data_IF_170918858533
#
_entry.id   IF_170918858533
#
_cell.length_a   1.000
_cell.length_b   1.000
_cell.length_c   1.000
_cell.angle_alpha   90.00
_cell.angle_beta   90.00
_cell.angle_gamma   90.00
#
_symmetry.space_group_name_H-M   'P 1'
#
loop_
_entity.id
_entity.type
_entity.pdbx_description
1 polymer ?
#
# COMPACT_ATOMS: atom_id res chain seq x y z
N UNK A 1 11.39 15.08 16.82
CA UNK A 1 11.11 14.79 14.98
C UNK A 1 9.36 14.87 15.15
N UNK A 2 8.94 15.10 14.12
CA UNK A 2 7.65 15.21 14.11
C UNK A 2 6.75 13.78 13.92
N UNK A 3 5.47 13.68 14.24
CA UNK A 3 4.74 12.37 14.36
C UNK A 3 4.94 11.97 12.77
N UNK A 4 4.65 12.72 11.91
CA UNK A 4 4.95 12.97 10.24
C UNK A 4 6.25 11.83 9.73
N UNK A 5 7.26 12.77 10.61
CA UNK A 5 8.43 11.92 9.65
C UNK A 5 8.12 10.41 10.47
N UNK A 6 7.87 10.01 11.27
CA UNK A 6 7.97 8.90 12.11
C UNK A 6 7.10 7.85 11.58
N UNK A 7 6.11 8.10 11.04
CA UNK A 7 5.02 7.43 10.49
C UNK A 7 5.60 6.98 8.98
N UNK A 8 5.99 8.36 8.29
CA UNK A 8 6.26 8.22 6.45
C UNK A 8 7.73 7.17 6.71
N UNK A 9 8.52 6.80 7.92
CA UNK A 9 9.43 5.80 7.76
C UNK A 9 9.09 4.83 8.28
N UNK A 10 8.07 4.39 9.20
CA UNK A 10 6.93 2.97 9.44
C UNK A 10 6.64 2.71 8.08
N UNK A 11 5.81 3.41 7.21
CA UNK A 11 5.27 2.99 6.07
C UNK A 11 6.50 2.26 4.98
N UNK A 12 7.42 3.14 4.81
CA UNK A 12 9.04 2.65 4.19
C UNK A 12 9.43 1.66 4.39
N UNK A 13 9.21 1.01 5.77
CA UNK A 13 9.60 -0.29 6.43
C UNK A 13 8.45 -0.94 5.93
N UNK A 14 7.07 -0.83 5.55
CA UNK A 14 5.99 -1.53 5.64
C UNK A 14 6.34 -1.65 4.22
N UNK A 15 6.71 -1.27 3.49
CA UNK A 15 6.40 -1.59 1.57
C UNK A 15 7.60 -2.36 1.94
N UNK A 16 8.34 -2.16 2.56
CA UNK A 16 9.57 -3.47 2.40
C UNK A 16 9.54 -4.36 2.80
N UNK A 17 9.05 -4.39 3.71
CA UNK A 17 8.64 -5.83 4.14
C UNK A 17 7.45 -6.43 3.22
N UNK A 18 6.39 -5.58 2.42
CA UNK A 18 5.43 -6.02 1.81
C UNK A 18 5.92 -6.62 0.22
N UNK A 19 6.66 -5.77 -0.04
CA UNK A 19 7.81 -6.31 -1.63
C UNK A 19 8.28 -7.20 -1.60
N UNK A 20 9.12 -7.79 -0.36
CA UNK A 20 10.12 -8.85 -0.50
C UNK A 20 8.69 -9.89 -0.27
N UNK A 21 7.70 -9.85 0.80
CA UNK A 21 6.61 -11.15 0.92
C UNK A 21 6.30 -11.63 -0.78
N UNK A 22 5.73 -10.26 -1.39
CA UNK A 22 5.18 -10.60 -2.94
C UNK A 22 6.44 -11.24 -3.62
N UNK A 23 7.20 -11.44 -3.59
CA UNK A 23 8.43 -11.24 -4.17
C UNK A 23 9.29 -12.95 -3.79
N UNK A 24 9.40 -13.15 -2.50
CA UNK A 24 9.91 -14.82 -2.01
C UNK A 24 8.38 -15.47 -1.58
N UNK A 25 7.76 -15.13 -1.49
CA UNK A 25 6.71 -15.70 -0.34
C UNK A 25 5.01 -15.41 -1.14
N UNK A 26 5.18 -15.51 -2.61
CA UNK A 26 3.74 -14.98 -3.06
C UNK A 26 2.34 -15.83 -2.65
N UNK A 27 2.32 -17.13 -2.50
CA UNK A 27 1.80 -18.39 -1.84
C UNK A 27 1.69 -18.38 -0.96
N UNK A 28 2.07 -17.80 0.07
CA UNK A 28 1.80 -17.95 1.65
C UNK A 28 1.21 -16.44 2.10
N UNK A 29 1.74 -15.51 1.25
CA UNK A 29 0.69 -14.61 0.96
C UNK A 29 -0.77 -14.06 0.72
N UNK A 30 -0.60 -15.11 -0.59
CA UNK A 30 -2.06 -15.48 -1.19
C UNK A 30 -2.60 -16.24 0.17
N UNK A 31 -2.89 -16.90 0.65
CA UNK A 31 -3.19 -17.97 1.61
C UNK A 31 -3.68 -17.30 2.07
N UNK A 32 -3.06 -16.55 3.13
CA UNK A 32 -3.05 -15.71 4.64
C UNK A 32 -3.93 -14.92 3.77
N UNK A 33 -4.19 -13.50 2.85
CA UNK A 33 -5.57 -13.11 2.17
C UNK A 33 -6.41 -13.67 2.20
N UNK A 34 -6.73 -15.24 1.85
CA UNK A 34 -7.72 -16.14 1.58
C UNK A 34 -7.99 -16.05 2.96
N UNK A 35 -7.86 -16.63 3.90
CA UNK A 35 -7.77 -17.16 5.43
C UNK A 35 -8.66 -15.26 6.12
N UNK A 36 -8.06 -14.47 5.77
CA UNK A 36 -8.38 -12.94 6.09
C UNK A 36 -9.92 -12.78 5.29
N UNK A 37 -9.94 -12.79 4.31
CA UNK A 37 -11.07 -12.43 3.67
C UNK A 37 -11.86 -13.69 4.04
N UNK A 38 -11.90 -14.97 4.75
CA UNK A 38 -12.97 -16.01 4.93
C UNK A 38 -13.61 -15.61 6.49
N UNK A 39 -12.40 -14.82 6.98
CA UNK A 39 -12.88 -14.14 8.40
C UNK A 39 -13.96 -13.59 8.18
N UNK A 40 -13.77 -12.34 7.69
CA UNK A 40 -14.12 -11.12 6.98
C UNK A 40 -15.54 -11.82 6.34
N UNK A 41 -16.01 -12.50 5.73
CA UNK A 41 -17.16 -13.13 5.15
C UNK A 41 -16.85 -12.33 3.28
N UNK A 42 -15.75 -12.34 3.09
CA UNK A 42 -15.38 -12.07 1.58
C UNK A 42 -15.17 -13.14 1.31
N UNK A 43 -15.22 -13.50 0.33
CA UNK A 43 -14.72 -14.33 -1.41
C UNK A 43 -13.48 -14.68 -1.12
N UNK A 44 -12.59 -15.84 -0.88
CA UNK A 44 -11.93 -15.97 -1.39
C UNK A 44 -11.13 -15.86 -2.90
N UNK A 45 -9.90 -16.10 -3.34
CA UNK A 45 -9.92 -15.97 -4.59
C UNK A 45 -8.10 -15.56 -4.80
N UNK A 46 -7.75 -15.07 -4.38
CA UNK A 46 -6.26 -14.76 -4.29
C UNK A 46 -5.34 -15.91 -4.35
N UNK A 47 -5.28 -16.82 -4.02
CA UNK A 47 -4.51 -18.09 -4.15
C UNK A 47 -4.90 -18.64 -6.17
N UNK A 48 -5.67 -18.27 -6.54
CA UNK A 48 -5.84 -18.70 -7.94
C UNK A 48 -5.50 -17.83 -8.92
N UNK A 49 -5.72 -16.25 -8.45
CA UNK A 49 -4.84 -14.97 -9.13
C UNK A 49 -3.47 -15.43 -9.02
N UNK A 50 -3.23 -15.58 -8.01
CA UNK A 50 -1.25 -15.67 -7.91
C UNK A 50 -0.89 -16.61 -8.82
N UNK A 51 -1.19 -17.97 -8.91
CA UNK A 51 -0.74 -18.84 -9.68
C UNK A 51 -1.27 -18.67 -10.89
N UNK A 52 -1.29 -17.55 -11.73
CA UNK A 52 -1.98 -16.74 -13.17
C UNK A 52 -0.44 -15.83 -13.44
N UNK A 53 -0.07 -15.43 -12.53
CA UNK A 53 0.57 -13.99 -12.15
C UNK A 53 1.55 -13.92 -12.12
N UNK A 54 2.93 -14.67 -12.67
CA UNK A 54 4.27 -14.12 -12.50
C UNK A 54 4.83 -12.61 -12.41
N UNK A 55 4.29 -11.97 -13.31
CA UNK A 55 4.76 -10.41 -13.94
C UNK A 55 4.54 -9.51 -13.10
N UNK A 56 3.10 -9.68 -12.33
CA UNK A 56 2.84 -8.98 -11.17
C UNK A 56 3.52 -8.80 -10.26
N UNK A 57 4.44 -10.12 -9.99
CA UNK A 57 4.97 -10.02 -8.62
C UNK A 57 6.63 -9.09 -8.63
N UNK A 58 6.76 -8.76 -9.98
CA UNK A 58 7.69 -8.00 -10.03
C UNK A 58 7.63 -6.46 -10.45
N UNK A 59 6.37 -6.58 -10.72
CA UNK A 59 5.74 -4.88 -10.69
C UNK A 59 5.40 -4.65 -9.58
N UNK A 60 5.05 -5.36 -9.13
CA UNK A 60 4.29 -5.03 -7.30
C UNK A 60 6.06 -4.61 -6.36
N UNK A 61 6.83 -5.67 -6.70
CA UNK A 61 8.29 -5.18 -5.77
C UNK A 61 8.74 -3.89 -6.09
N UNK A 62 9.08 -3.68 -7.34
CA UNK A 62 9.32 -2.48 -8.22
C UNK A 62 8.69 -0.82 -7.56
N UNK A 63 7.26 -1.35 -8.20
CA UNK A 63 6.49 0.05 -7.22
C UNK A 63 6.81 0.00 -5.70
N UNK A 64 6.61 -1.02 -4.74
CA UNK A 64 6.72 -0.75 -3.37
C UNK A 64 8.26 -0.08 -3.17
N UNK A 65 9.43 -0.63 -4.40
CA UNK A 65 11.05 -0.12 -3.85
C UNK A 65 10.48 1.22 -4.09
N UNK A 66 9.62 2.18 -5.33
CA UNK A 66 9.59 3.42 -5.38
C UNK A 66 9.04 3.76 -4.07
N UNK A 67 8.05 3.39 -3.65
CA UNK A 67 7.44 3.80 -2.32
C UNK A 67 7.92 3.73 -1.22
N UNK A 68 8.37 2.97 -1.25
CA UNK A 68 10.47 3.17 0.06
C UNK A 68 10.64 3.97 -0.05
N UNK A 69 11.56 4.66 -1.00
CA UNK A 69 12.27 5.34 -1.52
C UNK A 69 11.36 6.99 -1.26
N UNK A 70 10.34 7.22 -1.73
CA UNK A 70 9.36 8.39 -1.48
C UNK A 70 9.05 8.20 -0.61
N UNK A 71 8.66 7.53 0.50
CA UNK A 71 8.28 7.41 1.82
C UNK A 71 9.47 8.05 2.50
N UNK A 72 10.44 7.02 2.47
CA UNK A 72 11.19 7.60 3.08
C UNK A 72 12.28 8.91 2.92
N UNK A 73 12.16 10.03 1.96
CA UNK A 73 12.56 10.62 1.73
C UNK A 73 11.61 12.08 1.98
N UNK A 74 10.09 11.91 1.67
CA UNK A 74 9.11 12.40 2.60
C UNK A 74 9.39 12.64 4.01
N UNK A 75 9.85 11.89 4.76
CA UNK A 75 9.92 12.29 5.96
C UNK A 75 11.31 13.04 6.82
N UNK A 76 11.62 13.66 5.22
CA UNK A 76 13.31 14.27 5.87
C UNK A 76 12.93 15.48 6.14
N UNK A 77 13.62 16.52 7.08
CA UNK A 77 13.30 17.62 7.42
C UNK A 77 13.06 18.79 6.29
N UNK A 78 13.54 18.87 5.00
CA UNK A 78 13.35 19.84 3.87
C UNK A 78 12.60 19.10 3.00
N UNK A 79 11.74 17.53 3.11
CA UNK A 79 10.76 17.23 1.87
C UNK A 79 9.69 17.99 1.53
N UNK A 80 10.43 18.02 0.07
CA UNK A 80 9.34 18.23 -0.51
C UNK A 80 8.01 17.25 -1.06
N UNK A 81 7.19 18.48 -0.86
CA UNK A 81 5.59 18.19 -0.64
C UNK A 81 5.24 17.18 -1.98
N UNK A 82 6.09 17.53 -2.96
CA UNK A 82 5.49 16.34 -3.96
C UNK A 82 5.88 15.56 -4.05
N UNK A 83 6.90 14.55 -3.05
CA UNK A 83 6.98 13.47 -2.60
C UNK A 83 5.97 12.73 -1.58
N UNK A 84 5.20 13.12 -0.49
CA UNK A 84 4.79 12.82 -0.33
C UNK A 84 3.42 12.85 -1.00
N UNK A 85 3.21 13.63 -1.97
CA UNK A 85 1.78 13.95 -3.00
C UNK A 85 1.98 12.00 -3.60
N UNK A 86 2.97 12.16 -4.29
CA UNK A 86 3.15 10.94 -5.10
C UNK A 86 3.55 9.70 -4.58
N UNK A 87 3.61 9.25 -3.07
CA UNK A 87 2.81 8.59 -1.81
C UNK A 87 1.19 8.38 -2.03
N UNK A 88 0.75 9.80 -1.99
CA UNK A 88 -0.99 9.72 -1.54
C UNK A 88 -1.48 9.18 -3.09
N UNK A 89 -0.72 9.81 -3.82
CA UNK A 89 -1.65 9.39 -5.65
C UNK A 89 -1.64 8.20 -5.80
N UNK A 90 -0.36 7.55 -5.45
CA UNK A 90 -0.02 5.97 -5.80
C UNK A 90 -0.99 5.60 -4.89
N UNK A 91 -1.34 5.72 -3.21
CA UNK A 91 -1.84 5.22 -2.72
C UNK A 91 -3.95 5.02 -3.11
N UNK A 92 -4.17 6.19 -3.58
CA UNK A 92 -5.57 6.90 -4.01
C UNK A 92 -5.53 5.63 -5.32
N UNK A 93 -4.92 5.76 -6.08
CA UNK A 93 -5.03 4.85 -7.51
C UNK A 93 -5.05 3.67 -7.16
N UNK A 94 -3.83 2.89 -6.39
CA UNK A 94 -4.14 1.19 -5.84
C UNK A 94 -5.38 1.09 -5.05
N UNK A 95 -5.55 1.94 -3.92
CA UNK A 95 -7.32 1.92 -3.95
C UNK A 95 -8.64 1.72 -4.51
N UNK A 96 -8.32 2.57 -5.36
CA UNK A 96 -9.70 2.64 -6.85
C UNK A 96 -9.48 1.36 -7.71
N UNK A 97 -7.90 1.06 -7.78
CA UNK A 97 -8.14 -0.27 -8.27
C UNK A 97 -8.45 -1.45 -8.38
N UNK A 98 -8.35 -1.67 -6.56
CA UNK A 98 -8.54 -2.93 -6.23
C UNK A 98 -10.03 -2.76 -5.79
N UNK A 99 -10.81 -1.95 -5.36
CA UNK A 99 -12.04 -1.46 -5.51
C UNK A 99 -12.73 -2.22 -6.81
N UNK A 100 -12.68 -1.61 -7.68
CA UNK A 100 -13.06 -2.13 -9.06
C UNK A 100 -12.38 -3.52 -9.31
N UNK A 101 -11.74 -4.16 -8.25
CA UNK A 101 -11.13 -5.49 -9.04
C UNK A 101 -12.19 -6.10 -7.88
N UNK A 102 -12.56 -6.22 -6.90
CA UNK A 102 -13.72 -6.14 -5.81
C UNK A 102 -15.02 -5.84 -6.44
N UNK A 103 -14.98 -5.43 -7.37
CA UNK A 103 -16.62 -5.40 -8.02
C UNK A 103 -16.69 -6.05 -9.45
N UNK A 104 -15.53 -6.41 -9.58
CA UNK A 104 -15.17 -7.62 -10.85
C UNK A 104 -14.68 -8.51 -11.15
N UNK A 105 -13.93 -8.73 -10.11
CA UNK A 105 -13.42 -10.70 -10.07
C UNK A 105 -14.06 -10.65 -8.79
N UNK A 106 -13.41 -10.34 -7.64
CA UNK A 106 -14.29 -11.22 -6.32
C UNK A 106 -14.10 -10.49 -5.19
N UNK A 107 -14.49 -10.76 -3.97
CA UNK A 107 -14.80 -9.53 -3.30
C UNK A 107 -14.01 -9.45 -2.02
N UNK A 108 -12.95 -10.39 -2.02
CA UNK A 108 -11.57 -10.19 -1.38
C UNK A 108 -10.55 -8.80 -1.62
N UNK A 109 -10.97 -8.43 -3.02
CA UNK A 109 -9.63 -7.45 -3.23
C UNK A 109 -10.32 -6.17 -2.14
N UNK A 110 -11.15 -6.11 -2.07
CA UNK A 110 -11.58 -5.13 -0.63
C UNK A 110 -10.74 -5.08 0.73
N UNK A 111 -10.01 -6.20 0.51
CA UNK A 111 -8.95 -6.21 1.85
C UNK A 111 -7.67 -5.19 1.37
N UNK A 112 -7.48 -4.94 0.20
CA UNK A 112 -6.17 -4.37 -0.15
C UNK A 112 -6.54 -3.27 -0.56
N UNK A 113 -7.88 -2.72 -0.96
CA UNK A 113 -7.89 -1.46 -0.88
C UNK A 113 -8.54 -0.70 0.21
N UNK A 114 -8.78 -1.77 1.09
CA UNK A 114 -8.92 -1.12 2.83
C UNK A 114 -7.73 -0.76 3.34
N UNK A 115 -6.73 -1.85 3.02
CA UNK A 115 -5.21 -1.57 3.17
C UNK A 115 -4.49 -0.41 2.82
N UNK A 116 -4.36 0.18 1.32
CA UNK A 116 -4.26 1.31 0.89
C UNK A 116 -4.75 2.49 1.25
N UNK A 117 -6.12 2.30 1.30
CA UNK A 117 -6.52 2.92 2.00
C UNK A 117 -6.12 3.71 3.68
N UNK A 118 -6.39 2.75 4.21
CA UNK A 118 -5.23 3.13 5.61
C UNK A 118 -3.94 3.69 5.97
N UNK A 119 -3.19 2.92 5.18
CA UNK A 119 -1.99 3.99 4.50
C UNK A 119 -2.09 5.61 4.27
N UNK A 120 -3.28 5.60 3.02
CA UNK A 120 -3.03 7.08 2.40
C UNK A 120 -3.90 8.24 3.62
N UNK A 121 -4.70 7.48 4.42
CA UNK A 121 -5.39 8.29 5.42
C UNK A 121 -4.66 8.26 6.71
N UNK A 122 -3.59 7.59 7.10
CA UNK A 122 -2.89 7.47 7.98
C UNK A 122 -1.26 8.90 7.76
N UNK A 123 -1.23 8.61 6.28
CA UNK A 123 -0.73 10.11 6.06
C UNK A 123 -0.86 10.96 5.79
N UNK A 124 -1.69 11.20 5.18
CA UNK A 124 -2.74 12.86 5.21
C UNK A 124 -3.37 13.30 6.67
N UNK A 125 -3.53 12.37 7.58
CA UNK A 125 -3.72 12.71 8.95
C UNK A 125 -2.80 13.49 9.49
N UNK A 126 -1.90 12.72 9.17
CA UNK A 126 -0.27 13.47 10.14
C UNK A 126 0.52 14.17 8.93
N UNK A 127 -0.17 14.56 8.39
CA UNK A 127 0.83 15.99 6.97
C UNK A 127 0.58 17.02 8.06
N UNK A 128 1.91 17.43 8.22
CA UNK A 128 1.88 19.14 8.21
C UNK A 128 1.29 19.88 7.86
N UNK A 129 0.16 20.45 8.54
CA UNK A 129 -0.75 21.39 8.13
C UNK A 129 0.55 22.81 8.33
N UNK A 130 0.14 23.10 6.85
CA UNK A 130 1.10 23.99 6.34
C UNK A 130 0.49 25.91 7.33
N UNK A 131 1.58 25.85 8.24
CA UNK A 131 1.07 27.31 8.88
C UNK A 131 0.35 28.36 7.52
N UNK A 132 -0.72 28.66 7.92
CA UNK A 132 -1.30 29.56 7.14
C UNK A 132 -0.59 30.90 7.75
N UNK A 133 0.74 31.42 7.29
CA UNK A 133 1.06 32.61 7.19
C UNK A 133 0.43 33.24 6.45
N UNK A 134 -0.85 34.22 7.19
CA UNK A 134 -0.21 35.86 7.22
C UNK A 134 0.00 36.26 6.34
#
# INVERSE_FOLDING_TARGET
>A
MSLHHRLCRIWAVVFVIAGLSFAFAPATVAMLLDALARVLGLSPGFAEAVARASLWYGLALSLMATLVYLAWQAGGPDAPPQLLNAVLLSKLASTLAFSIFALTAFSGWWLCAAADGFVGLTLIATRPTARRGT
#
